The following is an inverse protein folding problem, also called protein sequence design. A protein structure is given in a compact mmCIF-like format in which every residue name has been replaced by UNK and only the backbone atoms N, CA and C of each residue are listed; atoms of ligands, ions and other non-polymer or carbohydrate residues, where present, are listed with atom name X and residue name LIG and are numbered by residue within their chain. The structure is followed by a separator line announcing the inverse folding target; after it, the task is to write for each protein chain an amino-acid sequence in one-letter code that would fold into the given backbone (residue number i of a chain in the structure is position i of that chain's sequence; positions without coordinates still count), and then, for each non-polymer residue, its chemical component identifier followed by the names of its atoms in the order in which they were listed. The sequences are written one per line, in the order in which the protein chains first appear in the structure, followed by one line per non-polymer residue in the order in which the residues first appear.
data_IF_264595144301
#
_entry.id   IF_264595144301
#
_cell.length_a   1.000
_cell.length_b   1.000
_cell.length_c   1.000
_cell.angle_alpha   90.00
_cell.angle_beta   90.00
_cell.angle_gamma   90.00
#
_symmetry.space_group_name_H-M   'P 1'
#
loop_
_entity.id
_entity.type
_entity.pdbx_description
1 polymer ?
#
# COMPACT_ATOMS: atom_id res chain seq x y z
N UNK A 1 41.28 148.81 73.63
CA UNK A 1 42.04 148.83 72.77
C UNK A 1 41.11 148.11 71.32
N UNK A 2 41.01 148.61 69.61
CA UNK A 2 40.90 148.15 69.14
C UNK A 2 41.08 146.73 68.77
N UNK A 3 42.41 146.19 69.21
CA UNK A 3 42.88 144.55 69.92
C UNK A 3 42.32 144.09 70.77
N UNK A 4 41.48 144.09 71.56
CA UNK A 4 40.55 143.39 72.46
C UNK A 4 39.53 142.84 71.96
N UNK A 5 38.59 144.03 70.83
CA UNK A 5 37.74 143.35 70.12
C UNK A 5 38.27 142.21 68.73
N UNK A 6 38.87 142.72 67.95
CA UNK A 6 40.04 141.70 67.17
C UNK A 6 40.53 140.43 67.72
N UNK A 7 40.83 140.87 68.95
CA UNK A 7 41.01 139.07 70.19
C UNK A 7 39.52 138.34 70.17
N UNK A 8 38.79 138.99 70.45
CA UNK A 8 37.58 138.53 70.88
C UNK A 8 36.85 137.95 69.76
N UNK A 9 36.95 138.74 68.60
CA UNK A 9 36.65 137.92 67.86
C UNK A 9 37.38 136.38 67.22
N UNK A 10 38.70 136.92 67.04
CA UNK A 10 39.58 135.55 66.93
C UNK A 10 39.10 134.46 67.85
N UNK A 11 39.00 134.38 69.29
CA UNK A 11 38.54 133.63 69.87
C UNK A 11 37.42 133.13 69.35
N UNK A 12 35.96 133.48 68.91
CA UNK A 12 34.82 133.46 68.46
C UNK A 12 35.39 132.78 67.58
N UNK A 13 35.83 132.98 66.38
CA UNK A 13 36.54 132.09 65.25
C UNK A 13 36.91 130.98 65.55
N UNK A 14 38.01 130.46 66.64
CA UNK A 14 38.36 129.38 67.02
C UNK A 14 37.52 128.88 67.54
N UNK A 15 36.78 129.02 68.34
CA UNK A 15 35.58 128.61 69.14
C UNK A 15 34.95 127.33 68.08
N UNK A 16 34.44 128.42 66.64
CA UNK A 16 33.44 127.62 65.75
C UNK A 16 34.48 126.66 65.03
N UNK A 17 35.80 127.47 64.60
CA UNK A 17 36.67 126.01 64.13
C UNK A 17 36.85 124.61 65.24
N UNK A 18 36.78 124.74 66.27
CA UNK A 18 36.89 123.69 67.27
C UNK A 18 35.72 123.10 66.98
N UNK A 19 34.24 123.39 66.89
CA UNK A 19 33.40 123.24 66.54
C UNK A 19 32.96 122.08 65.16
N UNK A 20 33.53 123.09 64.40
CA UNK A 20 33.96 122.28 63.08
C UNK A 20 34.87 121.06 63.05
N UNK A 21 36.00 120.81 63.64
CA UNK A 21 37.14 120.27 63.80
C UNK A 21 36.27 119.45 64.77
N UNK A 22 35.63 119.68 65.89
CA UNK A 22 35.06 118.12 66.45
C UNK A 22 33.62 117.33 65.77
N UNK A 23 32.82 118.35 64.88
CA UNK A 23 32.00 117.44 63.95
C UNK A 23 32.24 117.06 62.23
N UNK A 24 33.34 117.29 61.98
CA UNK A 24 34.70 116.66 60.96
C UNK A 24 34.83 114.92 61.61
N UNK A 25 35.56 115.09 63.02
CA UNK A 25 36.18 114.16 63.62
C UNK A 25 35.02 112.86 64.09
N UNK A 26 33.75 113.40 64.38
CA UNK A 26 32.29 112.31 63.93
C UNK A 26 32.18 111.95 63.13
N UNK A 27 32.16 113.06 61.75
CA UNK A 27 31.75 112.56 60.77
C UNK A 27 32.66 111.21 60.39
N UNK A 28 33.91 111.23 60.23
CA UNK A 28 34.86 110.81 60.22
C UNK A 28 35.08 109.56 61.11
N UNK A 29 34.75 109.21 61.98
CA UNK A 29 34.12 108.14 63.19
C UNK A 29 32.94 107.69 62.29
N UNK A 30 31.82 108.47 62.25
CA UNK A 30 30.60 107.43 61.18
C UNK A 30 30.82 106.96 60.19
N UNK A 31 31.71 107.04 58.99
CA UNK A 31 32.02 106.90 57.78
C UNK A 31 32.95 105.65 58.02
N UNK A 32 33.59 106.18 59.34
CA UNK A 32 34.93 104.61 58.91
C UNK A 32 33.76 103.36 59.81
N UNK A 33 32.84 103.66 60.65
CA UNK A 33 31.93 102.43 61.30
C UNK A 33 30.73 102.13 60.20
N UNK A 34 30.80 102.87 58.69
CA UNK A 34 30.32 102.56 57.78
C UNK A 34 30.57 101.89 56.80
N UNK A 35 32.56 102.26 56.45
CA UNK A 35 33.24 101.29 55.91
C UNK A 35 33.32 99.98 56.50
N UNK A 36 33.30 99.90 57.70
CA UNK A 36 33.43 98.44 58.41
C UNK A 36 32.14 97.64 58.68
N UNK A 37 31.29 98.28 58.11
CA UNK A 37 29.71 97.23 57.71
C UNK A 37 29.78 96.96 56.49
N UNK A 38 29.99 97.92 55.78
CA UNK A 38 30.19 97.67 54.21
C UNK A 38 31.22 95.77 53.75
N UNK A 39 32.03 96.27 54.61
CA UNK A 39 33.54 95.40 54.44
C UNK A 39 32.76 93.84 54.84
N UNK A 40 32.06 93.89 56.34
CA UNK A 40 31.71 92.82 56.95
C UNK A 40 30.71 92.48 55.53
N UNK A 41 29.90 93.14 55.15
CA UNK A 41 28.82 92.95 54.60
C UNK A 41 29.73 91.98 53.26
N UNK A 42 30.29 92.76 52.14
CA UNK A 42 31.24 92.10 51.19
C UNK A 42 31.55 90.51 51.45
N UNK A 43 31.99 90.91 52.72
CA UNK A 43 32.38 89.77 53.06
C UNK A 43 31.65 88.30 53.24
N UNK A 44 30.09 88.61 54.30
CA UNK A 44 29.05 87.75 53.48
C UNK A 44 28.69 86.85 52.62
N UNK A 45 28.82 88.51 51.56
CA UNK A 45 28.33 88.58 49.57
C UNK A 45 29.16 87.22 49.54
N UNK A 46 30.69 87.11 49.71
CA UNK A 46 31.62 86.52 48.86
C UNK A 46 31.54 84.49 49.19
N UNK A 47 31.34 84.49 50.55
CA UNK A 47 31.27 83.27 50.98
C UNK A 47 29.60 82.45 50.46
N UNK A 48 28.41 83.59 50.37
CA UNK A 48 27.09 83.25 49.68
C UNK A 48 27.50 82.77 48.17
N UNK A 49 28.47 83.56 47.72
CA UNK A 49 28.47 83.39 46.60
C UNK A 49 29.79 82.28 46.30
N UNK A 50 30.69 81.74 47.21
CA UNK A 50 31.55 80.78 46.96
C UNK A 50 30.65 79.46 47.39
N UNK A 51 29.41 79.53 48.31
CA UNK A 51 28.45 78.38 48.33
C UNK A 51 27.48 78.09 47.25
N UNK A 52 27.16 79.22 46.61
CA UNK A 52 26.61 78.76 45.01
C UNK A 52 27.28 78.37 44.43
N UNK A 53 28.83 78.69 44.14
CA UNK A 53 29.43 78.13 43.05
C UNK A 53 29.97 76.53 43.72
N UNK A 54 29.35 76.29 44.59
CA UNK A 54 29.73 74.84 45.43
C UNK A 54 28.66 74.00 44.61
N UNK A 55 27.09 74.74 45.08
CA UNK A 55 26.05 73.89 44.67
C UNK A 55 25.65 73.98 43.05
N UNK A 56 26.53 74.74 42.36
CA UNK A 56 26.44 74.48 40.95
C UNK A 56 27.20 73.46 40.45
N UNK A 57 28.12 73.26 41.08
CA UNK A 57 29.48 71.91 41.02
C UNK A 57 28.73 70.96 41.13
N UNK A 58 27.63 70.87 42.00
CA UNK A 58 27.44 69.98 42.40
C UNK A 58 25.92 69.42 41.59
N UNK A 59 24.75 70.45 41.42
CA UNK A 59 24.40 70.25 40.34
C UNK A 59 24.36 69.94 38.77
N UNK A 60 25.68 70.33 38.59
CA UNK A 60 26.19 69.63 37.23
C UNK A 60 26.75 68.61 37.23
N UNK A 61 27.59 67.78 38.48
CA UNK A 61 27.54 66.96 38.67
C UNK A 61 26.59 65.80 38.31
N UNK A 62 25.43 66.20 39.21
CA UNK A 62 24.38 65.36 39.17
C UNK A 62 23.52 65.14 37.40
N UNK A 63 23.85 66.16 37.28
CA UNK A 63 23.26 66.58 35.67
C UNK A 63 24.13 65.38 34.53
N UNK A 64 25.42 65.07 34.63
CA UNK A 64 26.21 64.28 34.24
C UNK A 64 25.54 62.99 34.33
N UNK A 65 25.27 62.79 35.52
CA UNK A 65 24.98 61.52 36.17
C UNK A 65 23.74 60.57 35.58
N UNK A 66 22.63 62.28 35.65
CA UNK A 66 21.36 62.11 34.54
C UNK A 66 21.45 61.69 33.46
N UNK A 67 22.45 62.21 32.71
CA UNK A 67 22.99 62.06 31.10
C UNK A 67 23.29 60.65 30.81
N UNK A 68 24.41 60.40 31.73
CA UNK A 68 24.55 58.84 31.65
C UNK A 68 23.61 57.35 31.47
N UNK A 69 22.72 58.02 32.52
CA UNK A 69 21.52 57.01 32.72
C UNK A 69 20.71 57.16 31.61
N UNK A 70 20.49 58.57 31.27
CA UNK A 70 19.50 58.82 29.93
C UNK A 70 20.03 57.58 28.53
N UNK A 71 21.51 57.97 28.38
CA UNK A 71 22.61 57.17 27.52
C UNK A 71 21.88 56.14 27.46
N UNK A 72 22.03 55.02 28.87
CA UNK A 72 21.96 54.01 29.51
C UNK A 72 20.48 53.46 29.00
N UNK A 73 19.58 53.93 29.36
CA UNK A 73 18.15 53.82 28.93
C UNK A 73 18.09 53.37 27.59
N UNK A 74 18.48 54.73 26.66
CA UNK A 74 17.99 54.77 24.91
C UNK A 74 18.87 53.62 24.91
N UNK A 75 20.11 52.59 24.91
CA UNK A 75 20.95 51.68 24.47
C UNK A 75 19.93 51.01 24.87
N UNK A 76 19.23 50.34 25.88
CA UNK A 76 18.56 49.50 26.19
C UNK A 76 17.11 49.31 25.49
N UNK A 77 16.76 50.77 25.19
CA UNK A 77 15.22 50.46 24.37
C UNK A 77 15.46 49.70 22.56
N UNK A 78 16.91 51.02 22.31
CA UNK A 78 17.36 50.23 20.92
C UNK A 78 17.54 48.71 20.77
N UNK A 79 17.61 48.08 21.82
CA UNK A 79 18.55 46.63 22.46
C UNK A 79 16.65 46.02 22.10
N UNK A 80 16.08 46.72 23.03
CA UNK A 80 14.28 45.80 23.25
C UNK A 80 14.28 46.25 21.93
N UNK A 81 13.82 46.87 21.33
CA UNK A 81 13.78 47.32 19.97
C UNK A 81 14.13 45.97 18.43
N UNK A 82 15.35 45.97 18.74
CA UNK A 82 15.91 45.17 17.97
C UNK A 82 15.62 43.54 17.86
N UNK A 83 15.11 43.19 19.70
CA UNK A 83 14.92 41.67 20.24
C UNK A 83 13.30 41.69 19.43
N UNK A 84 12.21 42.50 19.69
CA UNK A 84 10.85 42.62 19.16
C UNK A 84 10.76 42.23 17.74
N UNK A 85 11.36 43.28 16.86
CA UNK A 85 11.91 43.25 15.57
C UNK A 85 12.22 41.54 14.78
N UNK A 86 13.42 40.52 15.96
CA UNK A 86 13.22 39.34 15.86
C UNK A 86 11.95 38.14 16.05
N UNK A 87 11.88 38.64 17.20
CA UNK A 87 10.71 37.76 17.72
C UNK A 87 9.29 38.42 16.77
N UNK A 88 9.14 39.10 16.03
CA UNK A 88 7.79 38.81 15.03
C UNK A 88 8.51 38.24 13.91
N UNK A 89 9.80 38.01 13.63
CA UNK A 89 10.15 37.66 11.96
C UNK A 89 10.36 36.05 12.81
N UNK A 90 10.29 35.29 14.10
CA UNK A 90 10.32 33.75 14.18
C UNK A 90 8.62 33.90 14.10
N UNK A 91 7.69 34.91 14.93
CA UNK A 91 6.47 34.03 14.99
C UNK A 91 5.77 34.59 13.27
N UNK A 92 6.38 35.04 12.15
CA UNK A 92 5.22 35.46 10.89
C UNK A 92 5.98 33.50 10.38
N UNK A 93 7.82 33.37 10.30
CA UNK A 93 7.99 32.21 10.53
C UNK A 93 7.07 30.85 10.77
N UNK A 94 6.77 30.84 12.27
CA UNK A 94 6.10 29.66 13.04
C UNK A 94 4.63 29.82 12.19
N UNK A 95 4.63 30.94 11.83
CA UNK A 95 2.73 31.26 11.38
C UNK A 95 2.71 30.48 9.90
N UNK A 96 3.85 30.28 9.31
CA UNK A 96 3.85 30.09 7.65
C UNK A 96 4.02 28.81 8.12
N UNK A 97 4.55 28.36 8.79
CA UNK A 97 4.87 26.89 8.86
C UNK A 97 3.47 25.69 9.53
N UNK A 98 2.70 26.67 10.77
CA UNK A 98 1.34 25.91 11.13
C UNK A 98 0.35 25.97 9.64
N UNK A 99 0.56 27.12 9.06
CA UNK A 99 -0.22 27.11 7.36
C UNK A 99 -0.01 25.81 6.53
N UNK A 100 1.20 25.85 6.12
CA UNK A 100 1.87 24.31 5.65
C UNK A 100 1.65 23.11 6.20
N UNK A 101 1.48 22.89 7.46
CA UNK A 101 0.80 21.85 7.96
C UNK A 101 -0.32 21.95 8.19
N UNK A 102 -1.43 22.76 8.05
CA UNK A 102 -2.63 22.41 8.15
C UNK A 102 -3.05 22.06 6.59
N UNK A 103 -2.61 22.65 5.49
CA UNK A 103 -2.51 22.28 4.21
C UNK A 103 -2.50 20.70 4.01
N UNK A 104 -1.25 20.21 4.47
CA UNK A 104 -0.72 18.32 4.33
C UNK A 104 -1.84 18.04 5.11
N UNK A 105 -2.51 18.34 6.33
CA UNK A 105 -3.59 17.37 6.34
C UNK A 105 -4.31 17.49 6.39
N UNK A 106 -4.96 18.27 5.76
CA UNK A 106 -6.26 18.47 4.97
C UNK A 106 -6.32 17.30 3.37
N UNK A 107 -5.03 17.67 3.43
CA UNK A 107 -4.62 16.77 1.88
C UNK A 107 -4.53 15.36 2.11
N UNK A 108 -4.24 15.12 3.41
CA UNK A 108 -3.89 13.60 4.14
C UNK A 108 -5.69 13.52 4.49
N UNK A 109 -6.29 13.98 4.81
CA UNK A 109 -7.97 13.25 4.97
C UNK A 109 -8.84 13.07 3.56
N UNK A 110 -8.38 14.28 2.84
CA UNK A 110 -9.10 13.47 1.62
C UNK A 110 -8.73 12.45 1.10
N UNK A 111 -7.33 11.99 1.04
CA UNK A 111 -7.29 10.83 0.54
C UNK A 111 -7.77 9.61 1.33
N UNK A 112 -7.83 9.93 2.90
CA UNK A 112 -8.26 8.90 4.06
C UNK A 112 -9.74 8.80 3.16
N UNK A 113 -10.15 10.14 3.03
CA UNK A 113 -11.85 9.77 2.50
C UNK A 113 -11.93 9.09 1.20
N UNK A 114 -11.68 9.18 0.28
CA UNK A 114 -11.20 8.56 -1.06
C UNK A 114 -10.70 6.86 -1.06
N UNK A 115 -9.89 6.37 0.14
CA UNK A 115 -9.24 5.43 0.16
C UNK A 115 -11.00 4.57 1.15
N UNK A 116 -11.72 5.37 1.85
CA UNK A 116 -12.78 4.62 2.31
C UNK A 116 -14.01 4.22 1.92
N UNK A 117 -14.28 5.06 0.76
CA UNK A 117 -15.18 4.80 -0.59
C UNK A 117 -14.40 3.77 -1.60
N UNK A 118 -13.37 3.67 -1.59
CA UNK A 118 -12.59 2.10 -2.51
C UNK A 118 -12.87 0.77 -1.31
N UNK A 119 -12.60 0.96 -0.15
CA UNK A 119 -12.61 -0.36 0.48
C UNK A 119 -13.97 -0.94 0.85
N UNK A 120 -15.35 0.51 0.72
CA UNK A 120 -16.81 0.22 1.01
C UNK A 120 -17.27 -0.61 -0.52
N UNK A 121 -16.58 0.06 -1.67
CA UNK A 121 -17.06 -0.65 -2.88
C UNK A 121 -16.20 -2.28 -3.33
N UNK A 122 -15.20 -2.38 -2.54
CA UNK A 122 -14.41 -3.63 -2.57
C UNK A 122 -14.77 -4.48 -1.57
N UNK A 123 -15.39 -4.55 -0.93
CA UNK A 123 -16.56 -4.84 0.67
C UNK A 123 -17.94 -5.37 -0.47
N UNK A 124 -18.43 -4.65 -1.13
CA UNK A 124 -19.84 -5.26 -1.82
C UNK A 124 -19.54 -6.15 -2.97
N UNK A 125 -18.12 -5.78 -3.84
CA UNK A 125 -17.95 -6.65 -5.00
C UNK A 125 -17.49 -8.30 -4.34
N UNK A 126 -16.95 -7.66 -2.80
CA UNK A 126 -16.33 -9.50 -2.45
C UNK A 126 -17.56 -10.32 -2.10
N UNK A 127 -18.53 -9.36 -1.43
CA UNK A 127 -19.89 -10.17 -1.12
C UNK A 127 -20.74 -10.82 -1.89
N UNK A 128 -20.87 -9.64 -3.56
CA UNK A 128 -21.12 -10.00 -4.42
C UNK A 128 -20.51 -11.49 -5.19
N UNK A 129 -18.92 -11.39 -5.38
CA UNK A 129 -18.40 -12.71 -5.74
C UNK A 129 -18.40 -14.14 -4.69
N UNK A 130 -18.29 -13.91 -3.53
CA UNK A 130 -18.70 -14.78 -2.42
C UNK A 130 -19.91 -15.25 -3.10
N UNK A 131 -21.21 -14.89 -3.36
CA UNK A 131 -22.53 -15.25 -3.17
C UNK A 131 -22.25 -15.91 -4.42
N UNK A 132 -22.25 -15.35 -5.35
CA UNK A 132 -22.34 -16.22 -6.46
C UNK A 132 -21.12 -17.06 -6.62
N UNK A 133 -20.38 -17.70 -5.92
CA UNK A 133 -19.08 -18.73 -5.63
C UNK A 133 -20.05 -19.45 -5.10
N UNK A 134 -20.85 -19.92 -4.45
CA UNK A 134 -21.64 -20.55 -3.11
C UNK A 134 -22.16 -21.16 -4.43
N UNK A 135 -23.20 -20.14 -5.01
CA UNK A 135 -23.98 -20.50 -5.83
C UNK A 135 -23.68 -21.21 -7.42
N UNK A 136 -22.21 -21.12 -7.62
CA UNK A 136 -21.72 -22.28 -8.48
C UNK A 136 -20.38 -23.66 -7.87
N UNK A 137 -20.76 -23.49 -6.62
CA UNK A 137 -19.56 -24.55 -6.15
C UNK A 137 -20.26 -25.91 -5.62
N UNK A 138 -21.84 -25.34 -5.32
CA UNK A 138 -22.67 -26.52 -4.93
C UNK A 138 -22.62 -27.80 -6.12
N UNK A 139 -22.54 -28.95 -5.53
CA UNK A 139 -22.39 -30.21 -6.43
C UNK A 139 -23.76 -30.62 -6.69
N UNK A 140 -24.04 -30.98 -8.08
CA UNK A 140 -25.01 -31.42 -9.10
C UNK A 140 -25.73 -32.76 -8.16
N UNK A 141 -26.22 -33.19 -7.65
CA UNK A 141 -26.74 -34.86 -6.99
C UNK A 141 -27.87 -35.25 -8.38
N UNK A 142 -27.22 -36.45 -8.67
CA UNK A 142 -27.80 -36.93 -9.73
C UNK A 142 -28.65 -37.82 -9.17
N UNK A 143 -29.75 -38.50 -8.80
CA UNK A 143 -30.84 -39.86 -9.04
C UNK A 143 -30.40 -40.55 -10.20
N UNK A 144 -29.80 -41.96 -10.02
CA UNK A 144 -29.46 -42.99 -10.94
C UNK A 144 -30.64 -43.68 -10.68
N UNK A 145 -31.77 -43.88 -11.93
CA UNK A 145 -32.63 -45.39 -12.39
C UNK A 145 -31.66 -46.41 -12.45
N UNK A 146 -32.42 -47.69 -11.50
CA UNK A 146 -32.44 -49.35 -12.60
C UNK A 146 -32.87 -48.43 -13.95
N UNK A 147 -31.48 -49.38 -15.07
CA UNK A 147 -31.59 -49.18 -16.15
C UNK A 147 -31.17 -48.32 -16.59
N UNK A 148 -31.49 -47.46 -18.16
CA UNK A 148 -30.79 -46.46 -18.85
C UNK A 148 -31.11 -44.75 -18.27
N UNK A 149 -30.01 -44.37 -18.10
CA UNK A 149 -30.07 -43.03 -17.41
C UNK A 149 -29.35 -42.09 -18.52
N UNK A 150 -29.31 -41.01 -18.67
CA UNK A 150 -28.78 -39.96 -19.28
C UNK A 150 -28.67 -38.83 -18.43
N UNK A 151 -27.10 -39.04 -18.31
CA UNK A 151 -26.67 -37.74 -17.22
C UNK A 151 -25.09 -36.68 -18.03
N UNK A 152 -25.30 -35.43 -17.77
CA UNK A 152 -24.50 -34.75 -18.12
C UNK A 152 -23.19 -34.56 -17.22
N UNK A 153 -22.03 -34.71 -17.76
CA UNK A 153 -20.85 -34.62 -17.09
C UNK A 153 -20.74 -32.99 -16.79
N UNK A 154 -20.73 -32.66 -14.96
CA UNK A 154 -20.70 -31.57 -14.65
C UNK A 154 -19.40 -30.37 -14.25
N UNK A 155 -18.30 -31.07 -14.16
CA UNK A 155 -17.13 -30.63 -13.79
C UNK A 155 -16.30 -29.77 -14.98
N UNK A 156 -15.46 -29.22 -14.44
CA UNK A 156 -15.06 -28.13 -15.43
C UNK A 156 -13.79 -28.69 -16.17
N UNK A 157 -13.22 -29.60 -15.85
CA UNK A 157 -11.75 -30.29 -16.07
C UNK A 157 -12.17 -31.90 -16.40
N UNK A 158 -11.61 -32.39 -17.38
CA UNK A 158 -12.20 -34.01 -18.41
C UNK A 158 -11.56 -34.72 -17.26
N UNK A 159 -12.21 -35.72 -16.55
CA UNK A 159 -10.95 -36.89 -16.13
C UNK A 159 -11.83 -38.15 -16.26
N UNK A 160 -10.62 -39.05 -15.83
CA UNK A 160 -11.07 -40.65 -16.33
C UNK A 160 -12.71 -41.28 -15.97
N UNK A 161 -13.10 -41.85 -16.92
CA UNK A 161 -14.02 -42.38 -16.09
C UNK A 161 -14.15 -43.56 -15.10
N UNK A 162 -13.32 -44.56 -15.59
CA UNK A 162 -13.03 -45.46 -14.70
C UNK A 162 -12.99 -44.65 -13.29
N UNK A 163 -12.20 -44.10 -13.05
CA UNK A 163 -12.07 -43.10 -12.08
C UNK A 163 -13.19 -42.57 -11.03
N UNK A 164 -14.09 -41.74 -12.17
CA UNK A 164 -15.19 -41.16 -11.73
C UNK A 164 -16.32 -42.64 -11.22
N UNK A 165 -16.47 -43.17 -12.14
CA UNK A 165 -17.50 -43.97 -11.54
C UNK A 165 -17.07 -45.40 -10.45
N UNK A 166 -16.06 -45.43 -9.95
CA UNK A 166 -15.17 -46.32 -9.02
C UNK A 166 -16.47 -46.21 -7.68
N UNK A 167 -16.96 -45.68 -7.62
CA UNK A 167 -18.01 -45.43 -5.97
C UNK A 167 -19.19 -46.00 -6.18
N UNK A 168 -19.52 -46.18 -7.65
CA UNK A 168 -20.68 -47.08 -8.10
C UNK A 168 -20.38 -48.12 -9.05
N UNK A 169 -18.76 -48.54 -9.27
CA UNK A 169 -18.97 -49.99 -10.08
C UNK A 169 -19.71 -51.01 -9.71
N UNK A 170 -20.23 -51.74 -8.52
CA UNK A 170 -20.92 -52.53 -8.17
C UNK A 170 -22.18 -52.51 -8.58
N UNK A 171 -22.99 -51.28 -9.15
CA UNK A 171 -24.42 -51.09 -9.85
C UNK A 171 -24.13 -50.41 -11.46
N UNK A 172 -23.16 -50.36 -11.26
CA UNK A 172 -22.79 -49.99 -12.60
C UNK A 172 -22.40 -51.21 -13.83
N UNK A 173 -23.45 -51.25 -15.11
CA UNK A 173 -23.05 -52.43 -15.80
C UNK A 173 -22.59 -51.33 -17.03
N UNK A 174 -22.62 -50.81 -17.48
CA UNK A 174 -22.11 -49.65 -19.04
C UNK A 174 -22.59 -48.34 -18.90
N UNK A 175 -21.35 -47.52 -19.50
CA UNK A 175 -21.35 -46.05 -19.74
C UNK A 175 -20.89 -45.91 -21.01
N UNK A 176 -21.30 -45.07 -21.72
CA UNK A 176 -21.25 -44.81 -23.47
C UNK A 176 -21.69 -43.41 -23.88
N UNK A 177 -20.62 -42.71 -24.42
CA UNK A 177 -20.16 -41.59 -24.81
C UNK A 177 -21.60 -41.51 -26.12
N UNK A 178 -21.41 -40.19 -26.97
CA UNK A 178 -22.23 -40.33 -28.34
C UNK A 178 -21.51 -40.24 -29.22
N UNK A 179 -20.00 -40.98 -29.52
CA UNK A 179 -19.22 -41.49 -30.21
C UNK A 179 -19.07 -42.61 -30.50
N UNK A 180 -20.10 -43.72 -29.99
CA UNK A 180 -20.26 -44.93 -29.83
C UNK A 180 -18.95 -45.31 -28.51
N UNK A 181 -18.60 -44.81 -28.52
CA UNK A 181 -17.08 -45.59 -27.50
C UNK A 181 -17.89 -46.04 -26.08
N UNK A 182 -17.09 -47.43 -25.20
CA UNK A 182 -17.70 -47.64 -24.08
C UNK A 182 -17.13 -47.90 -22.89
N UNK A 183 -17.17 -47.58 -21.64
CA UNK A 183 -16.76 -48.21 -20.18
C UNK A 183 -17.56 -49.34 -19.67
N UNK A 184 -16.69 -50.48 -19.61
CA UNK A 184 -17.89 -51.39 -19.26
C UNK A 184 -16.89 -52.12 -17.96
N UNK A 185 -17.30 -52.12 -16.88
CA UNK A 185 -16.55 -51.99 -15.56
C UNK A 185 -16.02 -53.57 -15.65
N UNK A 186 -17.05 -54.54 -15.75
CA UNK A 186 -16.77 -56.25 -15.73
C UNK A 186 -16.01 -56.81 -16.78
N UNK A 187 -15.45 -56.00 -17.77
CA UNK A 187 -14.51 -56.44 -18.53
C UNK A 187 -13.41 -56.01 -18.59
N UNK A 188 -13.16 -54.91 -17.29
CA UNK A 188 -12.11 -53.68 -17.34
C UNK A 188 -11.44 -52.96 -18.62
N UNK A 189 -12.86 -52.86 -19.55
CA UNK A 189 -12.90 -52.34 -20.57
C UNK A 189 -12.80 -50.86 -21.15
N UNK A 190 -11.60 -49.90 -20.55
CA UNK A 190 -12.56 -47.89 -20.96
C UNK A 190 -11.78 -47.91 -22.35
N UNK A 191 -13.25 -47.65 -23.33
CA UNK A 191 -13.17 -47.18 -24.69
C UNK A 191 -13.17 -45.93 -24.66
N UNK A 192 -13.31 -44.91 -23.63
CA UNK A 192 -14.10 -43.67 -23.39
C UNK A 192 -12.86 -42.52 -23.43
N UNK A 193 -12.33 -43.29 -22.37
CA UNK A 193 -10.50 -42.75 -21.53
C UNK A 193 -11.81 -41.68 -20.97
N UNK A 194 -11.77 -40.24 -21.15
CA UNK A 194 -11.77 -39.07 -19.74
C UNK A 194 -13.22 -38.63 -20.89
N UNK A 195 -14.18 -38.56 -19.23
CA UNK A 195 -15.30 -37.28 -19.48
C UNK A 195 -15.09 -35.96 -19.72
N UNK A 196 -15.70 -36.07 -20.80
CA UNK A 196 -15.22 -34.28 -20.99
C UNK A 196 -16.24 -33.26 -20.51
N UNK A 197 -16.11 -32.12 -20.03
CA UNK A 197 -17.34 -31.35 -19.77
C UNK A 197 -17.81 -30.62 -20.75
N UNK A 198 -19.67 -30.59 -20.54
CA UNK A 198 -20.18 -30.11 -21.46
C UNK A 198 -20.56 -31.17 -22.00
N UNK A 199 -20.27 -32.81 -22.26
CA UNK A 199 -21.04 -33.87 -22.95
C UNK A 199 -21.93 -34.76 -22.16
N UNK A 200 -22.29 -35.35 -22.68
CA UNK A 200 -23.58 -36.27 -22.02
C UNK A 200 -23.50 -37.68 -22.21
N UNK A 201 -23.61 -38.60 -21.19
CA UNK A 201 -23.26 -40.25 -21.25
C UNK A 201 -24.61 -40.89 -20.71
N UNK A 202 -24.19 -41.71 -21.51
CA UNK A 202 -25.47 -42.81 -21.36
C UNK A 202 -25.10 -44.05 -20.30
N UNK A 203 -25.62 -43.87 -19.27
CA UNK A 203 -25.02 -45.24 -17.93
C UNK A 203 -26.27 -46.20 -18.24
N UNK A 204 -25.73 -47.24 -17.89
CA UNK A 204 -27.09 -48.59 -17.53
C UNK A 204 -26.23 -48.46 -16.20
N UNK A 205 -27.38 -49.22 -15.11
CA UNK A 205 -27.19 -49.27 -14.12
C UNK A 205 -28.12 -50.59 -13.61
N UNK A 206 -27.47 -51.54 -12.83
CA UNK A 206 -28.46 -52.73 -12.55
C UNK A 206 -29.70 -52.04 -11.33
N UNK A 207 -29.23 -51.72 -10.34
CA UNK A 207 -30.00 -50.82 -9.12
C UNK A 207 -29.95 -49.49 -9.33
N UNK A 208 -31.31 -48.88 -8.55
CA UNK A 208 -31.05 -47.72 -8.24
C UNK A 208 -30.58 -46.98 -7.53
N UNK A 209 -29.38 -45.83 -7.64
CA UNK A 209 -28.61 -45.33 -6.33
C UNK A 209 -28.64 -44.02 -6.68
N UNK A 210 -29.42 -43.65 -5.45
CA UNK A 210 -29.64 -41.98 -4.69
C UNK A 210 -28.38 -41.01 -5.01
N UNK A 211 -28.17 -39.68 -5.25
CA UNK A 211 -27.55 -38.85 -4.92
C UNK A 211 -25.92 -39.05 -5.67
N UNK A 212 -25.60 -39.84 -6.72
CA UNK A 212 -24.99 -39.89 -7.30
C UNK A 212 -24.45 -38.32 -7.66
N UNK A 213 -22.99 -37.64 -7.24
CA UNK A 213 -22.12 -36.79 -7.39
C UNK A 213 -20.96 -36.73 -8.56
N UNK A 214 -20.66 -36.12 -9.29
CA UNK A 214 -19.04 -36.14 -10.10
C UNK A 214 -18.10 -35.15 -8.55
N UNK A 215 -17.41 -36.29 -8.28
CA UNK A 215 -16.49 -36.13 -7.11
C UNK A 215 -14.82 -35.21 -7.92
N UNK A 216 -14.28 -33.91 -7.76
CA UNK A 216 -13.42 -33.99 -8.60
C UNK A 216 -12.28 -34.92 -7.75
N UNK A 217 -11.59 -35.63 -8.46
CA UNK A 217 -10.71 -36.40 -8.14
C UNK A 217 -8.96 -35.85 -8.63
N UNK A 218 -8.96 -34.76 -8.73
CA UNK A 218 -7.52 -33.90 -9.02
C UNK A 218 -6.45 -34.88 -10.35
N UNK A 219 -7.12 -35.36 -10.93
CA UNK A 219 -6.70 -36.32 -11.87
C UNK A 219 -6.42 -37.84 -11.75
N UNK A 220 -6.34 -38.28 -10.92
CA UNK A 220 -6.30 -40.07 -10.69
C UNK A 220 -7.12 -40.45 -11.97
N UNK A 221 -6.14 -41.17 -12.46
CA UNK A 221 -6.54 -42.13 -13.43
C UNK A 221 -6.40 -43.63 -13.00
N UNK A 222 -7.12 -44.58 -13.36
CA UNK A 222 -7.30 -46.12 -12.81
C UNK A 222 -6.90 -46.77 -14.26
N UNK A 223 -5.80 -47.30 -14.40
CA UNK A 223 -5.78 -48.45 -15.26
C UNK A 223 -6.72 -50.00 -15.17
N UNK A 224 -6.75 -49.78 -16.33
CA UNK A 224 -7.65 -51.75 -16.53
C UNK A 224 -6.98 -52.51 -17.20
N UNK A 225 -7.00 -53.74 -17.04
CA UNK A 225 -6.48 -54.90 -17.64
C UNK A 225 -8.04 -55.19 -18.10
N UNK A 226 -8.28 -55.43 -19.87
CA UNK A 226 -9.03 -55.89 -19.98
C UNK A 226 -9.47 -57.60 -20.25
N UNK A 227 -10.56 -58.02 -19.94
CA UNK A 227 -10.41 -59.22 -20.21
C UNK A 227 -11.55 -59.70 -21.08
N UNK A 228 -11.28 -60.83 -21.85
CA UNK A 228 -11.89 -60.95 -23.22
C UNK A 228 -13.08 -62.36 -23.03
N UNK A 229 -14.60 -61.65 -23.27
CA UNK A 229 -15.32 -62.43 -22.23
C UNK A 229 -15.49 -64.04 -23.10
N UNK A 230 -16.04 -64.97 -22.24
CA UNK A 230 -15.82 -66.11 -23.03
C UNK A 230 -17.09 -66.47 -24.40
N UNK A 231 -18.21 -65.62 -24.50
CA UNK A 231 -19.32 -65.48 -25.70
C UNK A 231 -18.15 -65.26 -26.79
N UNK A 232 -17.13 -64.39 -26.55
CA UNK A 232 -16.15 -63.76 -27.70
C UNK A 232 -15.55 -65.36 -28.15
N UNK A 233 -14.82 -65.71 -27.30
CA UNK A 233 -13.90 -66.94 -27.48
C UNK A 233 -15.08 -68.46 -28.19
N UNK A 234 -15.96 -68.40 -27.32
CA UNK A 234 -17.47 -69.57 -28.57
C UNK A 234 -17.93 -69.05 -29.19
N UNK A 235 -17.56 -67.61 -29.85
CA UNK A 235 -18.40 -67.34 -30.93
C UNK A 235 -17.83 -68.14 -32.26
N UNK A 236 -18.70 -69.07 -33.10
CA UNK A 236 -18.36 -70.02 -34.24
C UNK A 236 -17.69 -69.46 -35.55
N UNK A 237 -16.56 -68.94 -35.81
CA UNK A 237 -15.79 -69.13 -36.72
C UNK A 237 -16.32 -69.34 -37.89
N UNK A 238 -16.85 -69.02 -39.14
CA UNK A 238 -17.57 -69.03 -40.13
C UNK A 238 -16.26 -69.64 -41.11
N UNK A 239 -16.26 -70.73 -41.29
CA UNK A 239 -14.85 -71.61 -41.78
C UNK A 239 -15.13 -71.43 -43.54
N UNK A 240 -14.75 -70.65 -44.25
CA UNK A 240 -15.24 -70.43 -45.67
C UNK A 240 -14.97 -72.01 -46.28
N UNK A 241 -15.02 -72.41 -47.56
CA UNK A 241 -14.86 -73.39 -47.87
C UNK A 241 -13.47 -73.67 -48.95
N UNK A 242 -13.09 -72.21 -48.79
CA UNK A 242 -11.69 -72.34 -48.50
C UNK A 242 -10.35 -72.14 -47.96
N UNK A 243 -11.31 -72.44 -46.58
CA UNK A 243 -10.30 -71.96 -45.55
C UNK A 243 -9.60 -73.65 -45.07
N UNK A 244 -10.30 -74.65 -45.59
CA UNK A 244 -9.53 -75.65 -45.73
C UNK A 244 -8.91 -76.14 -47.00
N UNK A 245 -8.38 -76.88 -46.94
CA UNK A 245 -6.75 -77.19 -48.04
C UNK A 245 -7.73 -78.47 -48.72
N UNK A 246 -8.56 -78.75 -49.92
CA UNK A 246 -9.21 -79.28 -50.37
C UNK A 246 -8.74 -79.48 -51.56
N UNK A 247 -8.63 -80.92 -52.54
CA UNK A 247 -8.31 -81.40 -54.06
C UNK A 247 -9.45 -81.13 -54.65
N UNK A 248 -8.94 -80.10 -55.73
CA UNK A 248 -10.25 -80.26 -56.57
C UNK A 248 -10.00 -81.27 -58.24
N UNK A 249 -8.75 -81.44 -58.76
CA UNK A 249 -8.63 -82.03 -59.41
C UNK A 249 -7.02 -82.68 -59.70
N UNK A 250 -6.85 -83.57 -60.22
CA UNK A 250 -5.77 -84.30 -60.83
C UNK A 250 -5.17 -83.79 -62.25
N UNK A 251 -4.34 -82.99 -62.87
CA UNK A 251 -4.46 -83.28 -64.23
C UNK A 251 -2.69 -83.99 -65.02
N UNK A 252 -2.28 -84.41 -66.08
CA UNK A 252 -1.31 -84.65 -66.57
C UNK A 252 -1.08 -83.76 -67.08
N UNK A 253 0.54 -83.56 -67.73
CA UNK A 253 1.78 -82.36 -68.12
C UNK A 253 0.70 -82.17 -69.40
N UNK A 254 -0.82 -82.59 -69.91
CA UNK A 254 -0.93 -82.58 -71.41
C UNK A 254 -2.14 -81.25 -70.94
N UNK A 255 -2.30 -81.07 -68.97
CA UNK A 255 -3.24 -80.09 -68.71
C UNK A 255 -5.21 -81.08 -68.42
N UNK A 256 -4.75 -82.20 -69.22
CA UNK A 256 -5.84 -83.17 -68.96
C UNK A 256 -6.69 -83.48 -67.58
N UNK A 257 -7.45 -83.26 -67.30
CA UNK A 257 -7.75 -84.35 -66.13
C UNK A 257 -7.81 -85.60 -66.03
N UNK A 258 -7.11 -86.80 -65.20
CA UNK A 258 -6.99 -87.68 -64.93
C UNK A 258 -7.06 -88.20 -63.98
N UNK A 259 -7.76 -89.47 -63.91
CA UNK A 259 -7.44 -90.32 -62.87
C UNK A 259 -6.72 -90.71 -62.41
N UNK A 260 -5.65 -90.45 -61.09
CA UNK A 260 -4.08 -91.15 -60.92
C UNK A 260 -4.07 -92.73 -61.17
N UNK A 261 -4.76 -93.18 -61.02
CA UNK A 261 -4.75 -94.86 -61.25
C UNK A 261 -5.12 -95.39 -62.31
N UNK A 262 -5.52 -94.88 -63.39
CA UNK A 262 -5.47 -95.37 -64.98
C UNK A 262 -3.99 -94.67 -66.00
N UNK A 263 -3.81 -94.13 -65.08
CA UNK A 263 -1.91 -93.56 -65.68
C UNK A 263 -0.65 -94.51 -65.66
N UNK A 264 0.41 -93.87 -66.30
CA UNK A 264 1.52 -94.68 -66.45
C UNK A 264 2.38 -94.71 -65.41
N UNK A 265 3.09 -95.74 -64.80
CA UNK A 265 4.03 -95.87 -64.04
C UNK A 265 5.07 -94.57 -64.65
N UNK A 266 5.77 -93.74 -64.09
CA UNK A 266 6.37 -92.57 -64.15
C UNK A 266 5.84 -91.22 -64.64
N UNK A 267 4.37 -91.46 -64.55
CA UNK A 267 3.75 -90.19 -65.19
C UNK A 267 3.96 -89.24 -63.95
N UNK A 268 4.00 -87.76 -64.68
CA UNK A 268 3.47 -87.10 -63.55
C UNK A 268 2.55 -85.95 -63.94
N UNK A 269 1.84 -86.09 -62.35
CA UNK A 269 0.34 -85.47 -62.26
C UNK A 269 0.76 -84.02 -61.18
N UNK A 270 -0.51 -83.54 -61.92
CA UNK A 270 -0.55 -81.87 -60.59
C UNK A 270 -1.77 -82.39 -59.92
N UNK A 271 -2.02 -82.18 -58.96
CA UNK A 271 -2.65 -81.58 -57.92
C UNK A 271 -3.72 -80.39 -57.63
N UNK A 272 -4.65 -80.32 -58.19
CA UNK A 272 -5.12 -78.77 -57.99
C UNK A 272 -5.72 -78.86 -56.37
N UNK A 273 -5.64 -77.67 -55.80
CA UNK A 273 -6.57 -77.60 -54.54
C UNK A 273 -7.21 -76.58 -54.82
N UNK A 274 -8.22 -75.87 -53.94
CA UNK A 274 -9.02 -75.03 -53.75
C UNK A 274 -8.70 -74.06 -53.37
N UNK A 275 -7.47 -73.95 -52.57
CA UNK A 275 -6.70 -72.33 -52.38
C UNK A 275 -5.76 -71.98 -53.85
N UNK A 276 -6.25 -72.59 -54.73
CA UNK A 276 -5.22 -72.43 -55.81
C UNK A 276 -3.35 -73.08 -56.14
N UNK A 277 -3.49 -73.65 -54.59
CA UNK A 277 -2.38 -74.22 -54.59
C UNK A 277 -2.11 -75.99 -55.46
N UNK A 278 -0.61 -76.22 -56.05
CA UNK A 278 -0.59 -77.12 -56.83
C UNK A 278 0.59 -78.34 -56.75
N UNK A 279 0.38 -79.30 -56.35
CA UNK A 279 1.23 -80.02 -55.88
C UNK A 279 1.31 -81.10 -57.16
N UNK A 280 2.58 -81.34 -57.21
CA UNK A 280 3.49 -81.90 -58.37
C UNK A 280 3.90 -83.45 -57.45
N UNK A 281 3.50 -84.66 -58.02
CA UNK A 281 3.59 -86.00 -57.35
C UNK A 281 4.22 -86.73 -59.35
N UNK A 282 5.25 -87.79 -58.66
CA UNK A 282 5.50 -88.72 -59.74
C UNK A 282 4.44 -90.12 -59.64
N UNK A 283 3.82 -90.73 -60.14
CA UNK A 283 3.26 -92.20 -60.04
C UNK A 283 4.05 -93.15 -60.36
#
# INVERSE_FOLDING_TARGET
TQMEVMMSDANATISSMTDMVDELTLMNEDMSSDLSSSQAQNEELNSTITEMEVMMSEANDTISSMTDMVDAMTLMISEMNIRISDLEYENDSLNNLLLASQDELALSNSTVDSLMVTIDVMSLDYENMSSVNDSLSNPISIDLLSGWNIIGYTLQNAQDAVATFDGIVDVLSVVKNNAGEVYWPEFGFNGIGDLIPGQGYQVLMDDYYEGFVFENLNGLRVELSPTIPQWAIDMEVYTHPNDIKTLVRVVNNLGQEVNPDDEFKGAILYYLFNDGSVEKLVK
#
